data_IF_554533059655
#
_entry.id   IF_554533059655
#
_cell.length_a   1.000
_cell.length_b   1.000
_cell.length_c   1.000
_cell.angle_alpha   90.00
_cell.angle_beta   90.00
_cell.angle_gamma   90.00
#
_symmetry.space_group_name_H-M   'P 1'
#
loop_
_entity.id
_entity.type
_entity.pdbx_description
1 polymer ?
#
# COMPACT_ATOMS: atom_id res chain seq x y z
N UNK A 1 -21.01 52.24 12.52
CA UNK A 1 -20.19 52.27 11.40
C UNK A 1 -20.62 52.77 10.29
N UNK A 2 -19.70 53.75 10.17
CA UNK A 2 -19.97 54.54 8.88
C UNK A 2 -19.67 53.57 7.42
N UNK A 3 -20.29 54.24 6.17
CA UNK A 3 -20.34 53.52 5.01
C UNK A 3 -19.11 53.13 4.71
N UNK A 4 -17.58 53.65 4.95
CA UNK A 4 -16.43 52.95 4.94
C UNK A 4 -16.19 52.07 5.09
N UNK A 5 -16.40 51.93 6.64
CA UNK A 5 -16.32 51.16 7.59
C UNK A 5 -16.99 49.50 6.84
N UNK A 6 -17.97 50.13 6.41
CA UNK A 6 -18.75 48.68 5.51
C UNK A 6 -18.04 48.30 4.35
N UNK A 7 -17.93 48.88 3.62
CA UNK A 7 -17.09 49.25 2.30
C UNK A 7 -15.26 48.26 2.41
N UNK A 8 -15.04 48.62 3.47
CA UNK A 8 -13.44 48.13 3.19
C UNK A 8 -13.92 46.55 4.05
N UNK A 9 -14.85 46.27 5.05
CA UNK A 9 -14.81 45.29 5.35
C UNK A 9 -15.29 44.33 4.24
N UNK A 10 -16.07 44.51 3.17
CA UNK A 10 -16.86 43.88 2.29
C UNK A 10 -15.26 43.63 1.53
N UNK A 11 -14.70 44.16 0.92
CA UNK A 11 -13.40 43.97 0.21
C UNK A 11 -12.21 43.24 1.07
N UNK A 12 -12.08 43.46 2.58
CA UNK A 12 -11.75 42.44 2.73
C UNK A 12 -11.97 41.22 2.71
N UNK A 13 -13.13 40.81 3.13
CA UNK A 13 -13.90 39.19 3.07
C UNK A 13 -13.93 39.10 1.51
N UNK A 14 -13.98 39.61 0.62
CA UNK A 14 -13.59 39.28 -0.64
C UNK A 14 -12.30 38.91 -0.93
N UNK A 15 -11.29 39.48 -0.43
CA UNK A 15 -10.18 39.35 -0.57
C UNK A 15 -9.17 38.15 0.04
N UNK A 16 -10.04 37.55 1.25
CA UNK A 16 -9.88 36.02 1.91
C UNK A 16 -10.58 35.08 1.33
N UNK A 17 -11.70 35.33 0.80
CA UNK A 17 -12.22 34.29 0.16
C UNK A 17 -11.26 33.84 -1.15
N UNK A 18 -11.03 35.08 -1.88
CA UNK A 18 -10.13 34.69 -3.23
C UNK A 18 -9.14 33.98 -2.79
N UNK A 19 -8.38 34.46 -1.71
CA UNK A 19 -6.49 33.66 -1.38
C UNK A 19 -7.29 31.93 -1.17
N UNK A 20 -8.79 32.20 -0.23
CA UNK A 20 -8.96 30.45 0.34
C UNK A 20 -9.27 29.74 -1.22
N UNK A 21 -9.49 30.71 -2.65
CA UNK A 21 -10.24 29.32 -3.24
C UNK A 21 -8.93 29.28 -3.94
N UNK A 22 -7.87 30.27 -4.09
CA UNK A 22 -6.83 29.81 -4.78
C UNK A 22 -5.69 28.70 -4.09
N UNK A 23 -5.81 28.86 -2.77
CA UNK A 23 -5.39 27.72 -2.34
C UNK A 23 -5.72 26.73 -2.04
N UNK A 24 -6.89 26.28 -2.44
CA UNK A 24 -8.09 24.90 -2.60
C UNK A 24 -7.32 24.32 -4.19
N UNK A 25 -7.10 25.55 -4.99
CA UNK A 25 -6.85 25.03 -6.53
C UNK A 25 -5.56 24.97 -6.63
N UNK A 26 -4.94 25.53 -6.14
CA UNK A 26 -3.18 25.15 -5.93
C UNK A 26 -3.03 23.35 -5.05
N UNK A 27 -3.85 23.36 -3.99
CA UNK A 27 -3.81 21.77 -3.58
C UNK A 27 -4.52 20.89 -4.03
N UNK A 28 -5.50 21.05 -5.12
CA UNK A 28 -6.36 20.35 -5.77
C UNK A 28 -5.34 20.11 -7.22
N UNK A 29 -4.08 20.99 -7.60
CA UNK A 29 -3.45 20.68 -8.61
C UNK A 29 -2.18 19.96 -8.23
N UNK A 30 -1.97 20.07 -7.14
CA UNK A 30 -0.99 19.37 -6.40
C UNK A 30 -0.90 17.69 -6.06
N UNK A 31 -2.81 17.51 -5.89
CA UNK A 31 -3.14 16.03 -5.70
C UNK A 31 -3.17 15.91 -6.99
N UNK A 32 -3.83 15.81 -7.99
CA UNK A 32 -3.85 15.70 -9.29
C UNK A 32 -2.40 15.58 -9.95
N UNK A 33 -1.30 16.20 -9.86
CA UNK A 33 -0.16 15.88 -10.00
C UNK A 33 0.90 14.56 -9.31
N UNK A 34 0.23 14.36 -8.27
CA UNK A 34 0.92 13.34 -7.16
C UNK A 34 0.01 11.64 -7.92
N UNK A 35 -1.32 12.35 -7.91
CA UNK A 35 -2.06 11.22 -8.74
C UNK A 35 -1.60 10.31 -9.88
N UNK A 36 -0.72 11.96 -11.24
CA UNK A 36 -0.55 11.14 -12.29
C UNK A 36 0.93 10.60 -12.19
N UNK A 37 1.45 10.74 -11.27
CA UNK A 37 2.90 10.44 -11.44
C UNK A 37 3.10 8.89 -10.63
N UNK A 38 1.92 9.07 -9.36
CA UNK A 38 1.50 7.34 -8.94
C UNK A 38 1.30 6.45 -10.03
N UNK A 39 0.34 7.13 -10.72
CA UNK A 39 -0.01 6.43 -12.36
C UNK A 39 0.98 5.73 -13.19
N UNK A 40 1.92 6.76 -13.45
CA UNK A 40 3.31 6.52 -13.96
C UNK A 40 4.12 5.26 -13.27
N UNK A 41 4.47 5.53 -12.17
CA UNK A 41 5.50 4.85 -11.34
C UNK A 41 5.00 3.67 -11.26
N UNK A 42 3.33 3.35 -11.41
CA UNK A 42 2.70 1.75 -11.19
C UNK A 42 2.66 1.65 -12.34
N UNK A 43 2.57 1.97 -13.46
CA UNK A 43 2.89 1.16 -15.18
C UNK A 43 3.84 0.75 -15.46
N UNK A 44 5.08 1.92 -14.79
CA UNK A 44 6.47 1.23 -15.05
C UNK A 44 6.93 0.53 -14.35
N UNK A 45 6.36 -0.22 -13.14
CA UNK A 45 6.58 -1.19 -12.56
C UNK A 45 5.33 -2.76 -12.73
N UNK A 46 4.82 -2.90 -13.30
CA UNK A 46 3.74 -3.78 -13.71
C UNK A 46 5.23 -5.01 -13.89
N UNK A 47 5.45 -5.91 -13.59
CA UNK A 47 5.54 -6.72 -13.67
C UNK A 47 5.08 -7.26 -14.39
N UNK A 48 5.34 -8.48 -15.80
CA UNK A 48 4.18 -9.36 -16.48
C UNK A 48 3.34 -10.61 -16.10
N UNK A 49 3.61 -10.61 -14.32
CA UNK A 49 3.14 -12.35 -13.68
C UNK A 49 2.13 -12.84 -14.68
N UNK A 50 1.78 -12.65 -15.63
CA UNK A 50 1.07 -13.33 -16.69
C UNK A 50 1.80 -14.00 -17.40
N UNK A 51 2.65 -13.75 -17.55
CA UNK A 51 4.16 -14.78 -17.77
C UNK A 51 4.22 -16.01 -17.24
N UNK A 52 4.54 -17.50 -17.31
CA UNK A 52 4.65 -18.00 -16.44
C UNK A 52 6.01 -18.20 -16.05
N UNK A 53 6.84 -17.94 -16.53
CA UNK A 53 8.20 -18.15 -16.28
C UNK A 53 8.72 -16.45 -14.99
N UNK A 54 8.04 -15.36 -15.17
CA UNK A 54 8.08 -14.36 -14.71
C UNK A 54 7.52 -14.80 -13.32
N UNK A 55 6.52 -15.33 -13.43
CA UNK A 55 5.55 -15.83 -12.30
C UNK A 55 6.34 -16.64 -11.17
N UNK A 56 7.22 -17.70 -12.08
CA UNK A 56 7.84 -18.61 -10.96
C UNK A 56 9.12 -17.92 -10.35
N UNK A 57 9.60 -16.85 -11.39
CA UNK A 57 10.91 -15.82 -10.25
C UNK A 57 10.53 -15.95 -9.44
N UNK A 58 9.34 -14.78 -9.59
CA UNK A 58 9.02 -13.94 -8.26
C UNK A 58 8.81 -15.06 -6.88
N UNK A 59 8.13 -15.96 -7.18
CA UNK A 59 7.76 -16.59 -6.81
C UNK A 59 8.81 -17.98 -6.24
N UNK A 60 9.75 -18.17 -6.52
CA UNK A 60 11.44 -18.54 -6.19
C UNK A 60 11.77 -17.83 -5.33
N UNK A 61 11.50 -16.72 -5.43
CA UNK A 61 12.49 -15.56 -4.65
C UNK A 61 11.56 -15.26 -3.22
N UNK A 62 10.34 -15.21 -3.12
CA UNK A 62 9.42 -15.37 -2.21
C UNK A 62 9.89 -17.00 -1.01
N UNK A 63 10.25 -17.89 -1.53
CA UNK A 63 10.73 -19.20 -1.46
C UNK A 63 11.53 -19.16 -0.84
N UNK A 64 12.28 -18.32 -1.38
CA UNK A 64 14.31 -18.03 -0.93
C UNK A 64 13.86 -17.50 0.04
N UNK A 65 12.97 -16.22 0.21
CA UNK A 65 12.69 -14.99 1.25
C UNK A 65 12.34 -15.92 2.96
N UNK A 66 11.01 -16.86 1.95
CA UNK A 66 10.63 -17.64 3.41
C UNK A 66 12.01 -18.65 3.94
N UNK A 67 12.61 -19.30 3.19
CA UNK A 67 13.57 -19.97 3.83
C UNK A 67 14.85 -19.63 4.83
N UNK A 68 14.83 -17.85 4.38
CA UNK A 68 15.92 -16.94 5.24
C UNK A 68 14.93 -16.62 6.37
N UNK A 69 14.09 -16.68 6.52
CA UNK A 69 12.87 -16.51 7.70
C UNK A 69 13.03 -17.73 8.69
N UNK A 70 13.14 -19.21 8.25
CA UNK A 70 12.54 -20.16 8.33
C UNK A 70 13.45 -21.66 8.94
N UNK A 71 14.59 -20.73 8.44
CA UNK A 71 15.88 -21.31 8.44
C UNK A 71 16.81 -21.16 10.00
N UNK A 72 16.40 -20.28 10.68
CA UNK A 72 16.59 -19.39 12.37
C UNK A 72 15.93 -20.64 13.11
N UNK A 73 14.81 -21.28 12.56
CA UNK A 73 14.21 -22.88 13.35
C UNK A 73 14.56 -23.97 12.43
N UNK A 74 15.10 -24.26 12.11
CA UNK A 74 15.76 -25.43 10.85
C UNK A 74 14.55 -26.35 10.63
N UNK A 75 13.97 -25.15 9.98
CA UNK A 75 12.45 -25.43 8.53
C UNK A 75 12.51 -25.08 7.77
N UNK A 76 12.31 -25.76 6.24
CA UNK A 76 11.80 -24.80 5.24
C UNK A 76 10.20 -24.43 5.19
N UNK A 77 10.28 -23.31 4.43
CA UNK A 77 9.55 -22.55 3.78
C UNK A 77 9.06 -23.37 2.49
N UNK A 78 7.66 -23.77 2.83
CA UNK A 78 6.84 -25.07 1.98
C UNK A 78 5.94 -24.42 1.38
N UNK A 79 5.94 -24.07 -0.21
CA UNK A 79 4.31 -24.02 -0.93
C UNK A 79 3.88 -24.48 -0.82
N UNK A 80 2.78 -25.27 -0.28
CA UNK A 80 1.86 -25.97 -0.18
C UNK A 80 0.37 -26.15 -0.90
N UNK A 81 -0.76 -26.61 -0.73
CA UNK A 81 -2.10 -26.71 -1.34
C UNK A 81 -3.09 -25.65 -0.30
N UNK A 82 -2.38 -25.28 0.95
CA UNK A 82 -2.97 -24.50 1.89
C UNK A 82 -2.94 -22.98 1.41
N UNK A 83 -1.28 -22.67 1.14
CA UNK A 83 -0.91 -21.34 1.07
C UNK A 83 -0.40 -20.59 -0.08
N UNK A 84 -0.42 -22.15 -1.42
CA UNK A 84 -0.25 -21.45 -2.43
C UNK A 84 -1.32 -20.72 -3.22
N UNK A 85 -2.54 -20.82 -2.88
CA UNK A 85 -3.48 -19.77 -3.74
C UNK A 85 -3.38 -18.35 -2.85
N UNK A 86 -2.89 -18.41 -1.54
CA UNK A 86 -2.85 -17.09 -0.99
C UNK A 86 -1.65 -16.83 -1.46
N UNK A 87 -0.76 -17.20 -1.70
CA UNK A 87 0.92 -16.56 -2.26
C UNK A 87 0.41 -15.88 -3.08
N UNK A 88 -0.01 -16.98 -4.22
CA UNK A 88 -0.32 -16.42 -6.03
C UNK A 88 -0.70 -14.68 -5.73
N UNK A 89 -2.32 -15.14 -4.99
CA UNK A 89 -2.87 -13.86 -4.81
C UNK A 89 -2.53 -12.40 -4.62
N UNK A 90 -1.22 -13.02 -2.92
CA UNK A 90 -0.42 -11.51 -2.76
C UNK A 90 0.67 -10.71 -3.89
N UNK A 91 1.00 -12.18 -4.43
CA UNK A 91 2.02 -11.82 -5.75
C UNK A 91 1.76 -11.09 -6.71
N UNK A 92 0.55 -11.37 -7.36
CA UNK A 92 -0.43 -10.44 -8.06
C UNK A 92 -0.45 -9.24 -7.58
N UNK A 93 -1.17 -9.00 -6.52
CA UNK A 93 -1.95 -8.12 -5.40
C UNK A 93 -0.66 -6.82 -5.44
N UNK A 94 0.75 -7.37 -5.27
CA UNK A 94 1.46 -6.20 -4.60
C UNK A 94 2.05 -5.44 -6.06
N UNK A 95 2.10 -6.45 -7.05
CA UNK A 95 2.70 -6.61 -8.16
C UNK A 95 1.54 -5.25 -9.29
N UNK A 96 0.32 -5.26 -8.55
CA UNK A 96 -0.69 -4.56 -9.76
C UNK A 96 -0.86 -5.05 -10.59
N UNK A 97 -0.88 -6.27 -10.87
CA UNK A 97 -1.69 -7.28 -11.79
C UNK A 97 -2.54 -8.01 -11.66
N UNK A 98 -3.62 -7.39 -12.26
CA UNK A 98 -5.33 -7.86 -12.37
C UNK A 98 -5.19 -9.41 -12.61
N UNK A 99 -4.57 -10.30 -12.35
CA UNK A 99 -5.27 -11.78 -12.36
C UNK A 99 -5.39 -12.08 -10.78
N UNK A 100 -4.53 -11.14 -9.66
CA UNK A 100 -5.40 -11.15 -8.39
C UNK A 100 -6.72 -11.20 -8.03
N UNK A 101 -7.56 -10.59 -8.84
CA UNK A 101 -9.33 -10.70 -8.88
C UNK A 101 -9.17 -11.71 -9.53
N UNK A 102 -8.53 -12.85 -9.91
CA UNK A 102 -9.33 -13.68 -10.68
C UNK A 102 -9.06 -15.29 -9.89
N UNK A 103 -8.09 -14.69 -8.72
CA UNK A 103 -7.68 -16.31 -7.87
C UNK A 103 -8.82 -16.45 -7.06
N UNK A 104 -9.37 -15.73 -6.60
CA UNK A 104 -10.89 -16.17 -6.14
C UNK A 104 -12.10 -15.44 -6.66
N UNK A 105 -12.56 -16.47 -7.59
CA UNK A 105 -13.32 -15.69 -8.87
C UNK A 105 -15.22 -15.81 -7.55
N UNK A 106 -15.11 -16.38 -6.32
CA UNK A 106 -16.35 -16.19 -5.64
C UNK A 106 -15.77 -15.24 -4.81
N UNK A 107 -14.99 -14.45 -4.79
CA UNK A 107 -14.95 -12.88 -3.69
C UNK A 107 -14.16 -11.83 -4.21
N UNK A 108 -14.77 -10.83 -4.36
CA UNK A 108 -14.47 -9.30 -5.17
C UNK A 108 -13.34 -8.68 -4.62
N UNK A 109 -12.80 -9.38 -4.87
CA UNK A 109 -11.01 -9.12 -4.40
C UNK A 109 -10.92 -7.32 -5.16
N UNK A 110 -10.35 -6.51 -5.00
CA UNK A 110 -10.14 -5.87 -6.30
C UNK A 110 -8.37 -5.07 -5.59
N UNK A 111 -7.80 -5.39 -6.41
CA UNK A 111 -6.11 -4.72 -6.64
C UNK A 111 -5.91 -3.56 -6.01
N UNK A 112 -6.99 -2.49 -5.93
CA UNK A 112 -7.21 -0.82 -5.15
C UNK A 112 -7.46 -1.21 -4.19
N UNK A 113 -8.09 -2.13 -3.39
CA UNK A 113 -8.59 -2.09 -1.69
C UNK A 113 -7.47 -2.77 -0.87
N UNK A 114 -7.80 -1.93 0.08
CA UNK A 114 -6.71 -2.90 1.55
C UNK A 114 -7.20 -3.91 1.76
N UNK A 115 -6.10 -5.11 2.17
CA UNK A 115 -6.00 -6.20 2.20
C UNK A 115 -6.39 -6.65 4.04
N UNK A 116 -6.98 -7.72 4.49
CA UNK A 116 -7.11 -8.13 5.64
C UNK A 116 -6.78 -9.92 5.83
N UNK A 117 -5.85 -10.30 6.18
CA UNK A 117 -5.64 -11.18 6.40
C UNK A 117 -5.84 -12.16 7.79
N UNK A 118 -6.90 -12.95 7.57
CA UNK A 118 -7.89 -13.60 8.63
C UNK A 118 -7.07 -14.44 8.96
N UNK A 119 -7.54 -15.27 10.14
CA UNK A 119 -7.41 -16.88 10.30
C UNK A 119 -6.12 -16.88 11.73
N UNK A 120 -6.63 -18.39 12.11
CA UNK A 120 -5.96 -18.62 13.72
C UNK A 120 -4.56 -18.54 13.56
N UNK A 121 -4.53 -18.08 14.74
CA UNK A 121 -2.90 -18.04 15.70
C UNK A 121 -2.23 -19.06 14.90
N UNK A 122 -0.85 -18.83 15.26
CA UNK A 122 0.35 -19.93 14.14
C UNK A 122 0.09 -19.60 12.88
N UNK A 123 -0.47 -19.75 11.90
CA UNK A 123 -0.80 -19.35 10.24
C UNK A 123 0.09 -18.83 9.61
N UNK A 124 1.34 -18.70 10.38
CA UNK A 124 2.04 -17.86 9.44
C UNK A 124 1.75 -16.64 8.80
N UNK A 125 0.47 -16.15 9.18
CA UNK A 125 0.36 -14.85 8.67
C UNK A 125 1.44 -13.55 8.89
N UNK A 126 1.69 -13.19 10.08
CA UNK A 126 2.80 -12.35 9.90
C UNK A 126 3.91 -12.47 9.47
N UNK A 127 4.50 -13.47 9.48
CA UNK A 127 5.46 -14.33 8.31
C UNK A 127 5.56 -13.80 7.22
N UNK A 128 4.34 -14.20 6.57
CA UNK A 128 4.12 -14.15 5.44
C UNK A 128 3.87 -12.45 4.94
N UNK A 129 3.34 -11.88 5.46
CA UNK A 129 3.81 -10.50 5.50
C UNK A 129 5.15 -9.72 5.09
N UNK A 130 5.50 -10.17 6.34
CA UNK A 130 7.23 -10.01 6.57
C UNK A 130 7.81 -10.07 5.50
N UNK A 131 8.01 -11.53 4.60
CA UNK A 131 8.76 -12.20 3.38
C UNK A 131 7.99 -11.13 2.25
N UNK A 132 6.91 -10.69 1.89
CA UNK A 132 5.88 -9.46 0.96
C UNK A 132 6.85 -8.33 1.07
N UNK A 133 7.38 -7.69 2.91
CA UNK A 133 7.90 -6.30 3.20
C UNK A 133 9.26 -6.43 2.30
N UNK A 134 9.99 -7.54 2.37
CA UNK A 134 11.32 -8.03 2.20
C UNK A 134 11.48 -8.33 0.64
N UNK A 135 10.65 -8.99 -0.10
CA UNK A 135 10.31 -9.21 -1.50
C UNK A 135 9.83 -7.58 -2.46
N UNK A 136 8.89 -6.89 -1.72
CA UNK A 136 8.71 -5.36 -2.26
C UNK A 136 10.05 -4.58 -2.37
N UNK A 137 10.42 -4.95 -1.22
CA UNK A 137 12.02 -4.06 -0.93
C UNK A 137 13.00 -4.18 -1.60
N UNK A 138 13.39 -4.91 -2.16
CA UNK A 138 13.98 -6.30 -3.04
C UNK A 138 13.90 -5.93 -4.57
N UNK A 139 12.89 -6.15 -4.59
CA UNK A 139 12.50 -5.76 -6.05
C UNK A 139 11.99 -4.50 -6.51
N UNK A 140 12.66 -3.19 -5.58
CA UNK A 140 12.24 -2.03 -5.79
C UNK A 140 10.56 -1.46 -6.17
N UNK A 141 10.04 -2.53 -5.66
CA UNK A 141 8.41 -2.37 -5.88
C UNK A 141 8.26 -0.90 -4.85
N UNK A 142 7.42 0.11 -5.49
CA UNK A 142 6.93 1.03 -5.13
C UNK A 142 5.68 1.01 -4.18
N UNK A 143 4.84 -0.26 -4.19
CA UNK A 143 4.11 -0.69 -3.10
C UNK A 143 4.69 -1.28 -1.93
N UNK A 144 6.08 -0.43 -1.57
CA UNK A 144 6.80 -1.50 -0.22
C UNK A 144 5.66 -0.72 0.99
N UNK A 145 5.51 -1.47 1.81
CA UNK A 145 4.66 -1.36 3.71
C UNK A 145 5.82 -1.67 4.52
N UNK A 146 5.83 -0.95 5.33
CA UNK A 146 6.59 -1.69 6.75
C UNK A 146 5.42 -2.08 7.89
N UNK A 147 5.89 -3.36 8.38
CA UNK A 147 5.35 -4.40 9.18
C UNK A 147 5.44 -3.75 10.96
N UNK A 148 4.46 -3.06 11.16
CA UNK A 148 4.48 -2.44 12.18
C UNK A 148 3.35 -3.60 13.20
N UNK A 149 3.99 -3.66 14.81
CA UNK A 149 2.75 -4.41 15.51
C UNK A 149 2.22 -3.16 15.85
N UNK A 150 0.97 -3.91 16.72
CA UNK A 150 -0.38 -3.20 17.80
C UNK A 150 0.63 -2.09 19.26
N UNK A 151 1.42 -3.05 19.60
CA UNK A 151 1.98 -2.45 20.62
C UNK A 151 2.97 -1.12 19.24
N UNK A 152 3.57 -0.93 18.65
CA UNK A 152 3.99 0.12 17.93
C UNK A 152 3.52 0.96 17.38
N UNK A 153 2.41 0.81 17.20
CA UNK A 153 1.37 2.09 16.56
C UNK A 153 0.79 2.70 17.95
N UNK A 154 0.39 1.71 19.29
CA UNK A 154 -0.03 2.27 20.23
C UNK A 154 0.95 3.77 20.61
N UNK A 155 2.25 2.83 20.90
CA UNK A 155 3.64 4.03 21.43
C UNK A 155 3.71 4.92 20.70
N UNK A 156 3.73 5.02 19.00
CA UNK A 156 3.47 5.91 18.38
C UNK A 156 2.57 6.96 18.21
N UNK A 157 1.05 6.71 18.64
CA UNK A 157 -0.26 7.55 18.87
C UNK A 157 -0.24 8.03 20.15
N UNK A 158 0.47 7.72 21.49
CA UNK A 158 0.97 8.15 22.55
C UNK A 158 1.49 8.98 22.53
N UNK A 159 2.88 9.14 21.50
CA UNK A 159 4.00 10.20 21.11
C UNK A 159 3.78 11.29 20.66
N UNK A 160 2.96 11.41 19.16
CA UNK A 160 2.23 12.08 18.58
C UNK A 160 1.15 12.85 18.52
N UNK A 161 -0.02 11.66 19.29
CA UNK A 161 -1.53 12.04 19.03
C UNK A 161 -2.42 11.35 17.73
N UNK A 162 -1.28 11.13 16.52
CA UNK A 162 -1.69 10.92 15.67
C UNK A 162 -1.34 9.09 14.98
N UNK A 163 -1.88 8.45 13.91
CA UNK A 163 -1.13 7.41 13.69
C UNK A 163 -0.45 7.21 12.50
N UNK A 164 -0.58 8.47 11.38
CA UNK A 164 0.11 8.95 10.09
C UNK A 164 1.50 9.37 10.47
N UNK A 165 1.99 8.12 9.84
CA UNK A 165 3.54 8.49 9.28
C UNK A 165 4.13 8.81 8.20
N UNK A 166 4.19 10.36 7.83
CA UNK A 166 4.27 11.34 6.91
C UNK A 166 5.73 10.72 6.51
#
# INVERSE_FOLDING_TARGET
MTNEEQKLSAQLQQIQLEKSFAAKLKQEQIYNLVERHRKTIRQDFEYDLTNPNEFYAHRNLIKSLGNNYMGREFREFEVDKNNSKVLSFLLYYFNGCRYAEQVFPDEDYKIHKNLLLVGKPGTGKTMLMQIFSDYLRLTHNPNTFENLSVTQMMNYYKMNGHIDRH
#
